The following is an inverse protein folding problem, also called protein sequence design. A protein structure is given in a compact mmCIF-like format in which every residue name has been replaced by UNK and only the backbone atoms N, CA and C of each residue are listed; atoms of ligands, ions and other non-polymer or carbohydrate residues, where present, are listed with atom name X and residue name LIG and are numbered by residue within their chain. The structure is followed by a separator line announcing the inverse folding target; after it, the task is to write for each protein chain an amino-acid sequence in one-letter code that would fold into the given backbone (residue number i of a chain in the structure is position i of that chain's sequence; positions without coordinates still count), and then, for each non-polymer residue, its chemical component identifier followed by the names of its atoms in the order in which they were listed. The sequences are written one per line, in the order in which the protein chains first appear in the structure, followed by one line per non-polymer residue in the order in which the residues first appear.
data_IF_173251582946
#
_entry.id   IF_173251582946
#
_cell.length_a   1.000
_cell.length_b   1.000
_cell.length_c   1.000
_cell.angle_alpha   90.00
_cell.angle_beta   90.00
_cell.angle_gamma   90.00
#
_symmetry.space_group_name_H-M   'P 1'
#
loop_
_entity.id
_entity.type
_entity.pdbx_description
1 polymer ?
#
# COMPACT_ATOMS: atom_id res chain seq x y z
N UNK A 1 -17.80 -20.07 15.58
CA UNK A 1 -16.98 -21.46 14.97
C UNK A 1 -15.90 -21.80 15.53
N UNK A 2 -15.76 -22.87 16.10
CA UNK A 2 -14.66 -23.03 16.95
C UNK A 2 -13.08 -22.76 16.21
N UNK A 3 -12.46 -21.95 17.35
CA UNK A 3 -10.98 -21.50 16.06
C UNK A 3 -10.23 -23.00 16.07
N UNK A 4 -9.83 -23.63 14.90
CA UNK A 4 -8.80 -24.84 14.33
C UNK A 4 -7.87 -24.70 15.52
N UNK A 5 -7.20 -26.10 15.84
CA UNK A 5 -6.17 -26.71 16.42
C UNK A 5 -5.09 -26.55 15.84
N UNK A 6 -3.49 -26.40 16.83
CA UNK A 6 -2.36 -26.14 15.93
C UNK A 6 -2.09 -27.27 15.37
N UNK A 7 -2.62 -29.04 15.56
CA UNK A 7 -2.80 -30.38 15.02
C UNK A 7 -3.37 -29.65 13.15
N UNK A 8 -4.79 -29.24 13.66
CA UNK A 8 -5.17 -28.83 12.26
C UNK A 8 -4.87 -28.06 11.18
N UNK A 9 -4.27 -26.58 11.57
CA UNK A 9 -3.26 -26.26 11.48
C UNK A 9 -2.09 -26.63 10.47
N UNK A 10 -1.49 -27.87 11.16
CA UNK A 10 -0.11 -28.83 10.67
C UNK A 10 -0.95 -30.00 9.23
N UNK A 11 -1.82 -29.96 9.62
CA UNK A 11 -2.84 -30.80 8.69
C UNK A 11 -3.49 -29.87 7.30
N UNK A 12 -3.77 -28.98 7.53
CA UNK A 12 -3.97 -28.21 6.21
C UNK A 12 -2.59 -27.79 5.38
N UNK A 13 -1.51 -28.55 5.99
CA UNK A 13 -0.53 -28.28 4.96
C UNK A 13 -0.32 -30.05 4.14
N UNK A 14 -0.26 -29.96 2.86
CA UNK A 14 0.25 -31.64 2.29
C UNK A 14 1.41 -32.28 3.24
N UNK A 15 1.12 -32.78 3.80
CA UNK A 15 2.00 -33.17 5.36
C UNK A 15 2.49 -34.56 4.85
N UNK A 16 2.01 -35.27 3.41
CA UNK A 16 2.58 -36.18 2.68
C UNK A 16 3.82 -35.87 1.43
N UNK A 17 3.42 -34.47 1.23
CA UNK A 17 4.33 -33.67 0.06
C UNK A 17 5.63 -34.22 0.44
N UNK A 18 6.53 -34.46 -0.09
CA UNK A 18 7.88 -34.66 0.07
C UNK A 18 8.58 -34.03 -1.63
N UNK A 19 8.74 -32.98 -1.40
CA UNK A 19 9.49 -32.50 -2.39
C UNK A 19 10.89 -32.99 -3.28
N UNK A 20 10.59 -33.42 -4.47
CA UNK A 20 11.32 -34.37 -5.21
C UNK A 20 13.15 -34.02 -4.80
N UNK A 21 14.04 -34.73 -4.67
CA UNK A 21 15.34 -34.52 -4.68
C UNK A 21 15.85 -33.44 -5.54
N UNK A 22 16.54 -32.65 -5.45
CA UNK A 22 16.80 -31.66 -6.31
C UNK A 22 16.09 -30.72 -7.39
N UNK A 23 14.89 -30.93 -6.70
CA UNK A 23 13.85 -29.64 -7.40
C UNK A 23 13.74 -28.75 -6.53
N UNK A 24 14.14 -27.43 -7.23
CA UNK A 24 14.22 -25.94 -6.58
C UNK A 24 12.54 -25.94 -6.01
N UNK A 25 12.81 -25.34 -5.12
CA UNK A 25 11.78 -24.61 -4.10
C UNK A 25 11.65 -23.36 -4.00
N UNK A 26 10.78 -22.52 -3.74
CA UNK A 26 10.42 -21.00 -3.73
C UNK A 26 9.25 -21.10 -2.80
N UNK A 27 9.14 -20.25 -1.46
CA UNK A 27 7.84 -19.67 -1.01
C UNK A 27 7.00 -18.08 -0.85
N UNK A 28 6.15 -18.42 -0.45
CA UNK A 28 5.26 -17.14 -0.55
C UNK A 28 4.49 -17.46 0.68
N UNK A 29 4.04 -16.06 1.59
CA UNK A 29 3.34 -16.25 2.60
C UNK A 29 3.91 -17.31 3.42
N UNK A 30 3.10 -18.56 3.94
CA UNK A 30 3.53 -19.23 4.70
C UNK A 30 3.69 -20.64 4.05
N UNK A 31 3.30 -20.64 2.30
CA UNK A 31 3.70 -21.82 1.73
C UNK A 31 4.69 -21.73 0.90
N UNK A 32 5.37 -23.05 1.32
CA UNK A 32 6.84 -23.66 0.15
C UNK A 32 6.34 -24.58 -0.74
N UNK A 33 6.70 -24.33 -2.08
CA UNK A 33 6.29 -24.87 -3.06
C UNK A 33 7.40 -25.07 -4.07
N UNK A 34 7.21 -25.92 -4.80
CA UNK A 34 8.42 -26.72 -5.75
C UNK A 34 8.04 -26.00 -7.10
N UNK A 35 9.00 -25.67 -8.00
CA UNK A 35 9.53 -24.80 -9.05
C UNK A 35 10.06 -25.82 -10.13
N UNK A 36 9.01 -25.61 -11.44
CA UNK A 36 9.88 -26.40 -12.25
C UNK A 36 11.04 -26.02 -13.11
N UNK A 37 11.57 -24.69 -12.62
CA UNK A 37 12.40 -24.31 -13.91
C UNK A 37 12.96 -23.17 -12.89
N UNK A 38 13.90 -22.50 -13.55
CA UNK A 38 14.00 -20.79 -13.09
C UNK A 38 12.70 -20.13 -13.53
N UNK A 39 12.19 -19.53 -12.19
CA UNK A 39 11.43 -18.61 -12.01
C UNK A 39 11.11 -17.13 -11.76
N UNK A 40 10.49 -16.27 -12.52
CA UNK A 40 10.62 -14.50 -11.91
C UNK A 40 9.33 -14.20 -10.88
N UNK A 41 10.12 -13.63 -9.84
CA UNK A 41 8.51 -12.19 -9.39
C UNK A 41 8.94 -11.58 -10.18
N UNK A 42 7.89 -10.67 -10.18
CA UNK A 42 7.77 -9.46 -10.69
C UNK A 42 8.46 -8.47 -9.92
N UNK A 43 9.16 -7.60 -10.47
CA UNK A 43 10.27 -6.89 -10.46
C UNK A 43 10.51 -5.41 -10.65
N UNK A 44 9.04 -4.78 -11.00
CA UNK A 44 9.18 -3.38 -11.64
C UNK A 44 7.83 -3.10 -11.07
N UNK A 45 8.02 -1.67 -10.68
CA UNK A 45 6.46 -1.01 -10.23
C UNK A 45 5.59 -1.09 -11.82
N UNK A 46 4.02 -1.51 -11.80
CA UNK A 46 3.84 -1.14 -12.94
C UNK A 46 2.93 0.68 -13.13
N UNK A 47 3.58 1.11 -11.71
CA UNK A 47 2.48 2.62 -11.92
C UNK A 47 4.09 4.06 -11.24
N UNK A 48 4.97 3.22 -11.31
CA UNK A 48 6.23 4.30 -10.99
C UNK A 48 6.78 4.15 -9.71
N UNK A 49 8.04 4.17 -9.57
CA UNK A 49 8.88 4.12 -8.18
C UNK A 49 8.07 4.57 -6.96
N UNK A 50 7.17 5.16 -6.74
CA UNK A 50 6.47 5.61 -5.08
C UNK A 50 5.20 4.88 -5.50
N UNK A 51 4.78 4.61 -6.43
CA UNK A 51 3.23 3.81 -6.48
C UNK A 51 3.82 2.06 -6.92
N UNK A 52 4.81 1.82 -6.27
CA UNK A 52 4.73 0.29 -6.13
C UNK A 52 3.92 -0.30 -5.72
N UNK A 53 3.56 -0.08 -4.72
CA UNK A 53 2.58 -0.38 -3.49
C UNK A 53 1.09 -1.28 -4.14
N UNK A 54 1.10 -0.54 -5.54
CA UNK A 54 -0.29 -0.67 -6.27
C UNK A 54 -0.51 -0.97 -7.14
N UNK A 55 0.66 -1.94 -7.92
CA UNK A 55 1.18 -3.16 -8.81
C UNK A 55 2.41 -4.09 -9.19
N UNK A 56 2.45 -4.90 -8.57
CA UNK A 56 3.93 -5.88 -9.24
C UNK A 56 3.72 -5.82 -10.24
N UNK A 57 4.87 -5.40 -11.24
CA UNK A 57 4.43 -6.05 -12.96
C UNK A 57 6.25 -6.71 -13.08
N UNK A 58 5.86 -7.34 -14.12
CA UNK A 58 7.27 -8.52 -14.93
C UNK A 58 7.82 -7.15 -16.14
N UNK A 59 6.46 -6.48 -17.10
CA UNK A 59 6.71 -4.96 -17.94
C UNK A 59 5.74 -4.43 -17.67
N UNK A 60 5.92 -3.20 -18.20
CA UNK A 60 4.73 -2.36 -18.59
C UNK A 60 3.17 -2.68 -18.92
N UNK A 61 3.42 -4.04 -19.83
CA UNK A 61 2.65 -4.66 -20.39
C UNK A 61 2.11 -6.13 -20.08
N UNK A 62 2.51 -5.97 -19.05
CA UNK A 62 2.57 -7.70 -18.46
C UNK A 62 3.08 -7.46 -16.87
N UNK A 63 1.32 -7.49 -16.24
CA UNK A 63 1.03 -7.52 -14.94
C UNK A 63 -0.08 -8.26 -14.21
N UNK A 64 0.03 -8.51 -13.21
CA UNK A 64 -1.45 -8.73 -12.50
C UNK A 64 -1.91 -7.60 -12.00
N UNK A 65 -3.26 -6.49 -12.14
CA UNK A 65 -2.81 -5.12 -11.13
C UNK A 65 -3.72 -5.23 -9.35
N UNK A 66 -3.87 -6.94 -9.45
CA UNK A 66 -4.32 -7.42 -7.93
C UNK A 66 -2.98 -8.04 -6.98
N UNK A 67 -1.87 -8.18 -8.22
CA UNK A 67 -0.77 -8.55 -7.10
C UNK A 67 -0.66 -7.51 -5.89
N UNK A 68 -0.45 -8.17 -4.74
CA UNK A 68 -0.58 -7.09 -3.62
C UNK A 68 -0.24 -8.42 -2.13
N UNK A 69 0.88 -7.68 -1.75
CA UNK A 69 1.57 -8.74 -0.43
C UNK A 69 1.07 -7.22 0.77
N UNK A 70 0.35 -8.02 1.95
CA UNK A 70 0.47 -7.54 3.56
C UNK A 70 0.64 -8.22 4.12
N UNK A 71 1.32 -7.88 4.85
CA UNK A 71 1.29 -8.40 6.44
C UNK A 71 1.12 -7.77 7.48
N UNK A 72 0.25 -8.32 8.28
CA UNK A 72 -0.60 -7.49 9.30
C UNK A 72 -1.11 -6.03 8.71
N UNK A 73 -0.35 -4.75 9.06
CA UNK A 73 -1.04 -3.64 8.80
C UNK A 73 0.49 -3.24 7.29
N UNK A 74 0.60 -3.96 6.89
CA UNK A 74 1.81 -3.46 6.19
C UNK A 74 2.49 -4.11 4.86
N UNK A 75 1.77 -3.18 3.86
CA UNK A 75 1.99 -3.57 2.67
C UNK A 75 3.48 -3.49 2.04
N UNK A 76 4.32 -4.67 1.52
CA UNK A 76 5.18 -4.22 1.14
C UNK A 76 5.70 -4.73 -0.46
N UNK A 77 6.81 -4.74 -1.09
CA UNK A 77 7.48 -4.60 -2.13
C UNK A 77 8.92 -4.24 -2.70
N UNK A 78 9.17 -5.26 -3.72
CA UNK A 78 10.94 -4.98 -3.77
C UNK A 78 10.90 -4.95 -5.36
N UNK A 79 11.66 -3.70 -5.80
CA UNK A 79 12.39 -3.12 -7.45
C UNK A 79 13.86 -3.91 -7.46
N UNK A 80 13.88 -4.34 -8.48
CA UNK A 80 14.86 -4.90 -8.84
C UNK A 80 16.15 -3.88 -9.30
N UNK A 81 18.10 -4.04 -9.06
CA UNK A 81 18.54 -3.41 -9.35
C UNK A 81 18.22 -2.91 -10.90
N UNK A 82 18.81 -1.02 -10.68
CA UNK A 82 18.52 -0.30 -11.97
C UNK A 82 17.21 -0.49 -12.34
N UNK A 83 15.82 -0.67 -11.60
CA UNK A 83 14.51 -0.51 -12.07
C UNK A 83 14.22 0.56 -10.74
N UNK A 84 14.50 1.40 -10.14
CA UNK A 84 14.66 2.11 -9.21
C UNK A 84 15.34 3.28 -8.70
N UNK A 85 14.78 4.57 -8.59
CA UNK A 85 15.77 5.68 -8.10
C UNK A 85 16.47 5.41 -6.80
N UNK A 86 17.20 6.41 -6.95
CA UNK A 86 18.50 6.37 -5.32
C UNK A 86 17.75 6.74 -3.97
N UNK A 87 18.16 6.10 -2.96
CA UNK A 87 17.60 6.43 -1.89
C UNK A 87 17.27 8.09 -1.33
N UNK A 88 18.10 9.00 -2.12
CA UNK A 88 18.14 10.10 -2.03
C UNK A 88 17.07 11.12 -2.72
N UNK A 89 16.95 10.36 -4.09
CA UNK A 89 15.79 10.67 -4.52
C UNK A 89 14.43 10.58 -4.53
N UNK A 90 14.31 8.87 -3.49
CA UNK A 90 13.20 8.88 -2.77
C UNK A 90 13.12 9.95 -1.70
N UNK A 91 13.43 9.70 -0.91
CA UNK A 91 14.12 10.91 0.42
C UNK A 91 12.94 12.36 -0.40
N UNK A 92 14.08 13.05 -1.26
CA UNK A 92 13.25 14.35 -1.78
C UNK A 92 11.90 13.91 -2.26
N UNK A 93 11.48 12.95 -3.22
CA UNK A 93 10.05 12.70 -3.75
C UNK A 93 8.94 12.78 -2.54
N UNK A 94 8.96 12.30 -1.21
CA UNK A 94 8.48 12.14 -0.17
C UNK A 94 7.96 13.46 0.27
N UNK A 95 9.21 14.39 0.45
CA UNK A 95 9.33 15.74 0.43
C UNK A 95 8.38 16.66 -0.43
N UNK A 96 8.72 16.70 -2.00
CA UNK A 96 7.98 17.25 -3.22
C UNK A 96 6.21 16.59 -2.95
N UNK A 97 6.07 15.55 -2.57
CA UNK A 97 4.80 15.19 -2.97
C UNK A 97 3.77 15.59 -1.15
N UNK A 98 4.72 15.98 -0.19
CA UNK A 98 4.52 17.05 0.53
C UNK A 98 3.96 18.61 0.08
N UNK A 99 4.65 18.74 -0.55
CA UNK A 99 5.10 20.71 -1.03
C UNK A 99 3.98 20.48 -2.07
N UNK A 100 3.80 19.39 -3.32
CA UNK A 100 2.30 19.56 -4.28
C UNK A 100 1.19 19.34 -3.60
N UNK A 101 0.84 18.83 -2.63
CA UNK A 101 -0.15 18.31 -1.91
C UNK A 101 -0.18 19.95 -1.32
N UNK A 102 0.35 20.34 -0.77
CA UNK A 102 -0.16 21.85 0.00
C UNK A 102 0.07 22.81 -1.25
N UNK A 103 0.81 22.84 -2.02
CA UNK A 103 0.09 23.58 -3.56
C UNK A 103 -0.89 23.82 -3.94
N UNK A 104 -1.61 22.36 -4.32
CA UNK A 104 -2.76 22.07 -4.45
C UNK A 104 -4.13 22.65 -3.68
N UNK A 105 -3.50 22.39 -2.22
CA UNK A 105 -4.89 22.68 -1.32
C UNK A 105 -4.94 24.51 -1.40
N UNK A 106 -3.77 24.95 -1.38
CA UNK A 106 -3.45 26.35 -1.77
C UNK A 106 -4.18 26.83 -2.52
N UNK A 107 -4.36 26.64 -3.97
CA UNK A 107 -4.78 26.55 -4.96
C UNK A 107 -6.79 26.84 -4.85
N UNK A 108 -6.75 25.60 -3.89
CA UNK A 108 -8.44 25.29 -3.78
C UNK A 108 -8.83 26.25 -2.89
N UNK A 109 -8.19 27.06 -1.83
CA UNK A 109 -8.80 28.16 -1.15
C UNK A 109 -8.67 29.54 -2.26
N UNK A 110 -7.61 29.55 -2.94
CA UNK A 110 -7.70 30.62 -3.66
C UNK A 110 -9.17 30.80 -5.09
N UNK A 111 -9.14 29.10 -5.89
CA UNK A 111 -10.87 29.26 -5.94
C UNK A 111 -11.73 29.73 -5.47
N UNK A 112 -12.02 28.92 -3.96
CA UNK A 112 -13.35 29.04 -3.35
C UNK A 112 -13.42 30.67 -3.30
N UNK A 113 -12.20 31.24 -2.43
CA UNK A 113 -12.36 32.82 -2.04
C UNK A 113 -12.93 33.37 -3.85
N UNK A 114 -12.36 33.38 -4.91
CA UNK A 114 -12.80 33.81 -6.03
C UNK A 114 -14.61 33.29 -6.16
N UNK A 115 -14.83 32.32 -5.61
CA UNK A 115 -16.11 31.86 -5.79
C UNK A 115 -16.94 32.69 -4.98
N UNK A 116 -16.07 32.79 -3.52
CA UNK A 116 -17.40 33.59 -2.67
C UNK A 116 -17.41 35.34 -3.29
N UNK A 117 -16.59 35.81 -4.08
CA UNK A 117 -16.66 37.28 -4.86
C UNK A 117 -16.92 37.13 -5.49
N UNK A 118 -17.52 35.89 -6.56
CA UNK A 118 -18.03 35.85 -7.39
C UNK A 118 -19.43 36.12 -7.06
N UNK A 119 -19.99 35.05 -6.25
CA UNK A 119 -21.68 35.20 -5.87
C UNK A 119 -22.03 36.15 -4.98
N UNK A 120 -21.01 36.66 -4.43
CA UNK A 120 -21.01 38.37 -3.84
C UNK A 120 -21.67 39.11 -4.65
N UNK A 121 -21.22 39.56 -5.89
CA UNK A 121 -21.31 40.24 -7.04
C UNK A 121 -22.59 40.00 -7.81
N UNK A 122 -23.25 39.11 -8.12
CA UNK A 122 -24.19 38.42 -8.60
C UNK A 122 -25.22 38.77 -8.10
N UNK A 123 -25.18 38.25 -6.49
CA UNK A 123 -26.57 38.55 -5.54
C UNK A 123 -26.48 40.37 -5.43
N UNK A 124 -25.66 40.96 -5.39
CA UNK A 124 -25.97 42.52 -5.22
C UNK A 124 -26.33 42.97 -6.56
N UNK A 125 -25.83 42.50 -8.04
CA UNK A 125 -26.01 42.99 -8.89
C UNK A 125 -27.75 41.98 -9.11
N UNK A 126 -28.38 41.51 -8.41
CA UNK A 126 -29.67 41.27 -8.60
C UNK A 126 -29.58 40.05 -10.18
N UNK A 127 -28.37 39.60 -10.44
CA UNK A 127 -28.05 38.31 -11.49
C UNK A 127 -29.09 36.94 -11.32
N UNK A 128 -30.17 37.29 -9.92
CA UNK A 128 -30.77 36.03 -9.49
C UNK A 128 -31.96 36.02 -9.74
N UNK A 129 -32.60 35.90 -10.70
CA UNK A 129 -34.24 36.04 -11.12
C UNK A 129 -35.35 34.95 -10.42
N UNK A 130 -34.60 34.07 -9.83
CA UNK A 130 -35.25 33.10 -9.24
C UNK A 130 -34.86 33.37 -7.71
N UNK A 131 -36.02 32.60 -6.99
CA UNK A 131 -35.65 32.81 -5.14
C UNK A 131 -34.83 31.65 -5.28
N UNK A 132 -35.35 30.80 -5.55
CA UNK A 132 -34.76 28.97 -5.44
C UNK A 132 -32.82 28.86 -5.39
N UNK A 133 -32.40 29.66 -6.83
CA UNK A 133 -31.09 29.91 -7.16
C UNK A 133 -30.74 31.06 -6.31
N UNK A 134 -31.38 32.10 -5.82
CA UNK A 134 -31.07 33.11 -4.25
C UNK A 134 -30.47 32.14 -3.44
N UNK A 135 -31.60 31.49 -2.93
CA UNK A 135 -31.74 30.80 -1.51
C UNK A 135 -30.31 29.49 -1.72
N UNK A 136 -29.94 28.48 -2.83
CA UNK A 136 -28.79 28.02 -3.40
C UNK A 136 -27.32 28.82 -2.90
N UNK A 137 -27.36 29.83 -3.99
CA UNK A 137 -26.81 30.89 -3.69
C UNK A 137 -26.08 31.56 -2.31
N UNK A 138 -26.85 31.58 -1.24
CA UNK A 138 -27.07 32.49 -0.35
C UNK A 138 -26.41 31.06 0.92
N UNK A 139 -26.45 29.77 0.86
CA UNK A 139 -26.64 28.16 1.27
C UNK A 139 -25.50 28.20 0.98
N UNK A 140 -24.56 28.40 -0.34
CA UNK A 140 -23.09 27.88 -0.68
C UNK A 140 -22.36 29.23 -0.18
N UNK A 141 -22.52 30.66 -0.21
CA UNK A 141 -22.16 31.46 0.75
C UNK A 141 -21.43 31.69 2.01
N UNK A 142 -22.76 30.54 2.76
CA UNK A 142 -23.12 30.40 4.53
C UNK A 142 -21.57 29.10 4.43
N UNK A 143 -21.36 28.29 3.41
CA UNK A 143 -20.67 27.08 3.94
C UNK A 143 -18.90 27.11 3.91
N UNK A 144 -19.15 28.00 2.31
CA UNK A 144 -17.45 28.54 1.46
C UNK A 144 -16.56 28.45 2.73
N UNK A 145 -16.84 29.37 3.98
CA UNK A 145 -15.61 29.99 4.66
C UNK A 145 -15.16 28.74 5.13
N UNK A 146 -16.85 27.75 5.89
CA UNK A 146 -15.84 26.85 6.75
C UNK A 146 -14.88 25.70 5.73
N UNK A 147 -15.20 25.61 4.34
CA UNK A 147 -14.26 25.04 3.92
C UNK A 147 -12.96 25.32 3.37
N UNK A 148 -12.74 26.42 3.52
CA UNK A 148 -12.04 27.61 3.49
C UNK A 148 -10.53 27.12 4.83
N UNK A 149 -11.65 27.06 5.80
CA UNK A 149 -11.08 27.09 7.52
C UNK A 149 -10.60 25.35 7.53
N UNK A 150 -11.87 24.32 7.03
CA UNK A 150 -11.15 23.09 7.19
C UNK A 150 -9.81 22.69 6.25
N UNK A 151 -9.48 23.28 5.04
CA UNK A 151 -8.69 23.34 3.87
C UNK A 151 -7.43 23.88 4.33
N UNK A 152 -7.13 25.12 5.16
CA UNK A 152 -6.35 25.45 6.24
C UNK A 152 -5.88 24.50 7.37
N UNK A 153 -6.82 23.90 7.82
CA UNK A 153 -6.21 23.03 9.05
C UNK A 153 -5.95 21.64 8.62
N UNK A 154 -6.53 21.55 6.69
CA UNK A 154 -5.53 20.26 6.47
C UNK A 154 -4.63 20.51 6.01
N UNK A 155 -3.70 21.92 5.09
CA UNK A 155 -2.32 22.11 5.34
C UNK A 155 -1.91 21.88 6.51
N UNK A 156 -2.38 22.91 7.51
CA UNK A 156 -1.25 22.72 8.70
C UNK A 156 -1.41 21.62 9.42
N UNK A 157 -2.16 20.60 9.30
CA UNK A 157 -1.54 19.15 9.91
C UNK A 157 -0.66 18.25 9.02
N UNK A 158 -0.79 18.69 7.61
CA UNK A 158 0.37 17.96 6.81
C UNK A 158 1.51 18.56 7.38
N UNK A 159 1.84 19.86 7.49
CA UNK A 159 2.91 20.33 7.54
C UNK A 159 3.32 20.13 9.13
N UNK A 160 2.96 19.71 10.33
CA UNK A 160 2.97 19.33 11.67
C UNK A 160 3.35 18.27 11.31
N UNK A 161 2.55 17.13 10.92
CA UNK A 161 2.91 15.62 10.92
C UNK A 161 3.28 14.86 10.11
N UNK A 162 3.97 15.55 9.19
CA UNK A 162 4.94 14.97 8.59
C UNK A 162 6.46 15.08 8.55
N UNK A 163 7.02 14.05 9.17
CA UNK A 163 8.33 14.01 9.65
C UNK A 163 8.90 13.10 8.86
N UNK A 164 10.53 13.11 8.69
CA UNK A 164 11.28 12.36 8.68
C UNK A 164 11.37 11.25 9.80
N UNK A 165 11.52 9.87 9.72
CA UNK A 165 11.61 8.55 10.52
C UNK A 165 13.11 8.20 10.52
N UNK A 166 13.55 8.29 11.45
CA UNK A 166 15.41 7.06 11.77
C UNK A 166 14.83 5.85 11.86
N UNK A 167 14.91 4.72 10.99
CA UNK A 167 14.69 3.51 11.46
C UNK A 167 16.04 2.71 12.10
N UNK A 168 17.32 3.68 12.46
CA UNK A 168 18.08 2.54 12.81
C UNK A 168 18.61 1.53 11.76
N UNK A 169 18.24 1.91 10.66
CA UNK A 169 18.77 1.20 9.79
C UNK A 169 19.70 1.23 8.01
N UNK A 170 21.09 0.97 7.71
CA UNK A 170 21.87 1.37 7.13
C UNK A 170 20.91 1.75 5.52
N UNK A 171 21.41 2.14 4.48
CA UNK A 171 20.89 2.58 3.31
C UNK A 171 19.43 2.40 3.91
N UNK A 172 18.59 3.14 4.18
CA UNK A 172 17.26 3.45 4.35
C UNK A 172 16.99 5.18 4.58
N UNK A 173 15.24 5.09 4.08
CA UNK A 173 14.62 6.40 4.06
C UNK A 173 13.38 6.16 4.74
N UNK A 174 12.84 6.66 5.83
CA UNK A 174 11.96 6.58 6.40
C UNK A 174 11.20 7.77 6.21
N UNK A 175 9.61 8.03 6.08
CA UNK A 175 8.78 9.13 6.75
C UNK A 175 7.26 8.69 7.01
N UNK A 176 6.70 9.16 8.06
CA UNK A 176 5.68 9.56 8.29
C UNK A 176 4.56 10.74 8.12
N UNK A 177 3.59 10.35 7.60
CA UNK A 177 2.64 11.39 7.74
C UNK A 177 0.78 11.40 8.10
N UNK A 178 0.28 12.11 8.30
CA UNK A 178 -1.34 11.81 8.59
C UNK A 178 -1.99 11.58 6.99
N UNK A 179 -2.93 10.82 7.06
CA UNK A 179 -3.78 10.47 5.90
C UNK A 179 -4.83 11.47 5.33
N UNK A 180 -4.85 12.61 6.08
CA UNK A 180 -5.58 13.92 5.58
C UNK A 180 -5.30 14.42 4.32
N UNK A 181 -3.29 13.89 4.04
CA UNK A 181 -3.34 14.38 2.55
C UNK A 181 -3.89 13.52 1.31
N UNK A 182 -4.88 12.45 2.08
CA UNK A 182 -5.27 11.37 1.08
C UNK A 182 -6.51 10.95 1.38
N UNK A 183 -6.96 11.60 1.82
CA UNK A 183 -8.70 12.34 2.04
C UNK A 183 -9.08 10.74 2.70
N UNK A 184 -8.58 10.15 4.13
CA UNK A 184 -9.51 9.35 4.95
C UNK A 184 -8.28 9.54 6.26
N UNK A 185 -9.04 8.92 7.17
CA UNK A 185 -8.47 8.86 8.33
C UNK A 185 -7.17 7.94 8.57
N UNK A 186 -6.49 8.22 9.67
CA UNK A 186 -5.45 7.46 10.30
C UNK A 186 -3.72 7.70 10.05
N UNK A 187 -2.93 7.16 10.75
CA UNK A 187 -1.56 7.62 10.49
C UNK A 187 -0.55 6.85 9.40
N UNK A 188 -0.14 7.25 8.33
CA UNK A 188 0.85 6.62 7.00
C UNK A 188 2.30 6.44 7.51
N UNK A 189 2.94 5.18 7.64
CA UNK A 189 4.43 5.35 8.08
C UNK A 189 4.90 4.63 6.26
N UNK A 190 5.95 5.51 5.71
CA UNK A 190 6.72 4.48 4.75
C UNK A 190 8.14 4.51 4.86
N UNK A 191 8.62 3.60 4.58
CA UNK A 191 9.84 2.93 4.28
C UNK A 191 10.80 2.38 3.20
N UNK A 192 11.77 2.87 2.78
CA UNK A 192 12.74 1.94 1.72
C UNK A 192 13.82 2.05 2.16
N UNK A 193 14.56 0.63 1.92
CA UNK A 193 15.57 -0.12 2.44
C UNK A 193 16.30 -1.11 1.37
N UNK A 194 17.57 0.06 0.71
CA UNK A 194 18.26 -0.78 -0.06
C UNK A 194 19.27 -2.00 0.22
N UNK A 195 18.65 -3.45 -0.08
CA UNK A 195 19.66 -4.37 0.55
C UNK A 195 20.14 -5.19 -1.17
N UNK A 196 21.43 -5.68 -1.52
CA UNK A 196 21.87 -6.28 -2.39
C UNK A 196 21.26 -6.07 -3.74
N UNK A 197 21.24 -4.41 -3.72
CA UNK A 197 20.92 -3.78 -4.92
C UNK A 197 19.57 -3.61 -4.87
N UNK A 198 18.54 -3.88 -4.28
CA UNK A 198 17.06 -3.84 -4.55
C UNK A 198 16.57 -3.01 -3.41
N UNK A 199 15.67 -2.23 -3.98
CA UNK A 199 14.93 -1.62 -3.02
C UNK A 199 13.60 -2.22 -2.53
N UNK A 200 13.93 -2.40 -1.43
CA UNK A 200 12.59 -2.99 -0.41
C UNK A 200 11.85 -1.79 0.32
N UNK A 201 10.61 -1.85 -0.27
CA UNK A 201 9.77 -0.71 0.05
C UNK A 201 8.45 -1.34 0.95
N UNK A 202 8.20 -0.49 2.24
CA UNK A 202 6.77 -0.75 3.17
C UNK A 202 5.90 0.63 3.35
N UNK A 203 4.77 0.14 3.50
CA UNK A 203 3.81 1.22 3.93
C UNK A 203 3.02 0.54 4.67
N UNK A 204 2.59 1.89 5.72
CA UNK A 204 1.87 1.00 6.80
C UNK A 204 0.55 2.06 6.75
N UNK A 205 -0.76 1.57 7.03
CA UNK A 205 -1.67 2.46 7.36
C UNK A 205 -2.19 1.97 8.55
N UNK A 206 -2.60 2.72 9.59
CA UNK A 206 -3.40 2.62 11.11
C UNK A 206 -4.20 3.87 11.83
N UNK A 207 -5.79 3.42 12.09
CA UNK A 207 -6.16 4.09 12.92
C UNK A 207 -5.61 4.58 14.53
N UNK A 208 -4.63 3.82 14.83
CA UNK A 208 -4.02 3.75 15.80
C UNK A 208 -3.38 4.80 16.27
N UNK A 209 -3.30 5.67 17.63
CA UNK A 209 -2.50 6.62 17.57
C UNK A 209 -0.60 6.63 17.16
N UNK A 210 -0.52 8.07 17.31
CA UNK A 210 0.64 8.14 15.88
C UNK A 210 2.25 7.12 16.27
N UNK A 211 1.88 7.32 17.71
CA UNK A 211 2.83 6.82 18.59
C UNK A 211 3.15 5.13 18.98
N UNK A 212 2.18 4.54 19.22
CA UNK A 212 1.87 3.13 18.80
C UNK A 212 1.96 3.04 17.40
N UNK A 213 1.05 3.23 16.34
CA UNK A 213 1.82 2.60 15.22
C UNK A 213 3.08 3.13 14.09
N UNK A 214 4.13 3.84 15.16
CA UNK A 214 5.32 4.16 14.92
C UNK A 214 5.92 3.04 15.27
N UNK A 215 6.12 2.77 16.36
CA UNK A 215 6.51 2.00 17.55
C UNK A 215 6.12 -0.04 16.65
N UNK A 216 5.26 -0.10 16.02
CA UNK A 216 4.63 -1.33 15.57
C UNK A 216 5.19 -1.57 14.27
N UNK A 217 5.37 -0.55 13.74
CA UNK A 217 5.46 -0.15 11.87
C UNK A 217 7.20 -0.21 12.31
N UNK A 218 8.17 0.05 13.19
CA UNK A 218 9.59 0.01 13.56
C UNK A 218 9.33 -1.17 13.81
N UNK A 219 9.09 -1.84 14.69
CA UNK A 219 9.21 -3.67 15.29
C UNK A 219 8.85 -4.62 13.84
N UNK A 220 8.35 -4.44 13.06
CA UNK A 220 7.52 -5.01 12.01
C UNK A 220 9.18 -5.04 10.81
N UNK A 221 9.82 -3.79 10.93
CA UNK A 221 11.05 -3.58 9.91
C UNK A 221 12.28 -4.31 10.79
N UNK A 222 12.16 -4.15 12.06
CA UNK A 222 13.39 -5.29 12.51
C UNK A 222 13.58 -6.71 12.21
N UNK A 223 12.12 -6.88 12.24
CA UNK A 223 11.87 -8.31 11.99
C UNK A 223 12.12 -8.82 10.16
N UNK A 224 12.24 -8.04 9.62
CA UNK A 224 12.40 -7.64 8.19
C UNK A 224 13.67 -8.14 7.80
N UNK A 225 13.67 -9.05 7.04
CA UNK A 225 15.11 -9.15 6.11
C UNK A 225 14.90 -9.27 4.62
N UNK A 226 16.12 -9.09 4.05
CA UNK A 226 16.45 -10.01 2.33
C UNK A 226 16.53 -11.21 2.71
N UNK A 227 16.43 -12.12 1.37
CA UNK A 227 16.29 -12.96 0.86
C UNK A 227 16.85 -13.33 -0.53
N UNK A 228 17.53 -14.29 -0.86
CA UNK A 228 17.94 -14.56 -1.77
C UNK A 228 16.45 -15.57 -2.83
N UNK A 229 16.35 -15.41 -4.39
CA UNK A 229 15.63 -16.08 -4.95
C UNK A 229 15.90 -17.75 -4.53
N UNK A 230 14.72 -18.37 -4.32
CA UNK A 230 14.64 -19.63 -3.66
C UNK A 230 15.47 -20.08 -2.67
N UNK A 231 15.83 -19.19 -1.83
CA UNK A 231 16.11 -19.01 -0.34
C UNK A 231 14.96 -19.34 0.32
N UNK A 232 15.01 -20.77 0.96
CA UNK A 232 13.48 -21.43 2.22
C UNK A 232 13.98 -20.41 3.61
N UNK A 233 13.42 -19.64 4.47
CA UNK A 233 14.18 -19.07 5.71
C UNK A 233 13.70 -20.75 6.41
N UNK A 234 14.51 -21.00 7.42
CA UNK A 234 14.13 -21.79 8.60
C UNK A 234 13.78 -21.48 9.52
N UNK A 235 13.06 -20.32 10.21
CA UNK A 235 12.56 -19.49 10.97
C UNK A 235 10.79 -19.34 10.48
N UNK A 236 10.07 -19.61 12.01
CA UNK A 236 8.43 -19.75 11.33
C UNK A 236 8.83 -17.77 11.19
N UNK A 237 8.03 -17.68 10.07
CA UNK A 237 7.72 -16.13 9.60
C UNK A 237 6.91 -16.39 8.39
N UNK A 238 7.05 -14.98 7.56
CA UNK A 238 6.04 -14.71 6.31
C UNK A 238 7.19 -14.47 5.07
N UNK A 239 7.29 -15.69 4.18
CA UNK A 239 7.96 -14.80 2.71
C UNK A 239 7.33 -14.08 1.94
N UNK A 240 7.82 -13.53 1.17
CA UNK A 240 7.24 -12.73 0.40
C UNK A 240 8.77 -12.66 -0.84
N UNK A 241 8.61 -12.23 -1.97
CA UNK A 241 9.53 -11.56 -2.77
C UNK A 241 10.58 -11.16 -2.24
N UNK A 242 11.94 -11.97 -2.81
CA UNK A 242 13.12 -11.44 -1.99
C UNK A 242 13.45 -10.46 -0.39
N UNK A 243 12.03 -11.45 0.66
CA UNK A 243 12.22 -10.91 1.52
C UNK A 243 11.59 -11.71 2.45
N UNK A 244 11.89 -11.96 3.70
CA UNK A 244 11.14 -12.66 4.91
C UNK A 244 10.88 -11.83 5.95
N UNK A 245 10.06 -11.81 6.56
CA UNK A 245 9.49 -11.43 8.00
C UNK A 245 9.27 -12.57 9.02
N UNK A 246 10.10 -12.26 9.96
CA UNK A 246 9.95 -13.20 10.95
C UNK A 246 8.92 -12.97 12.20
N UNK A 247 7.96 -13.84 12.12
CA UNK A 247 7.04 -13.63 13.27
C UNK A 247 6.42 -15.33 14.03
N UNK A 248 5.64 -14.78 14.82
CA UNK A 248 4.95 -15.94 15.70
C UNK A 248 4.25 -17.01 15.52
N UNK A 249 4.26 -16.81 13.93
CA UNK A 249 2.95 -17.33 12.86
C UNK A 249 1.73 -17.21 12.59
N UNK A 250 1.19 -16.44 13.73
CA UNK A 250 0.19 -15.65 13.68
C UNK A 250 -0.32 -14.21 13.23
N UNK A 251 0.77 -13.53 12.05
CA UNK A 251 0.08 -12.46 11.57
C UNK A 251 -0.44 -12.60 10.41
N UNK A 252 -1.51 -11.78 10.68
CA UNK A 252 -2.67 -11.71 9.36
C UNK A 252 -1.69 -11.62 7.85
N UNK A 253 -2.09 -12.14 6.83
CA UNK A 253 -1.47 -12.11 5.64
C UNK A 253 -2.36 -12.24 5.30
N UNK A 254 -2.57 -11.14 3.81
CA UNK A 254 -3.06 -11.39 2.60
C UNK A 254 -1.97 -11.36 1.32
N UNK A 255 -1.20 -12.23 1.16
CA UNK A 255 -0.42 -12.46 0.07
C UNK A 255 -1.15 -12.64 -1.66
N UNK A 256 -0.89 -11.78 -2.59
CA UNK A 256 -1.50 -12.54 -4.26
C UNK A 256 0.03 -11.95 -4.92
N UNK A 257 0.39 -12.95 -5.58
CA UNK A 257 1.50 -12.30 -6.33
C UNK A 257 1.79 -13.77 -7.37
N UNK A 258 1.88 -13.21 -8.39
CA UNK A 258 2.07 -14.06 -9.87
C UNK A 258 3.37 -14.46 -10.40
N UNK A 259 3.68 -15.69 -10.57
CA UNK A 259 5.41 -15.69 -10.79
C UNK A 259 5.03 -16.33 -12.39
N UNK A 260 6.32 -15.73 -12.92
CA UNK A 260 6.67 -16.28 -14.47
C UNK A 260 7.26 -17.30 -15.06
N UNK A 261 7.71 -18.18 -15.82
CA UNK A 261 8.59 -18.96 -16.05
C UNK A 261 8.86 -18.41 -17.34
N UNK A 262 10.43 -18.19 -17.85
CA UNK A 262 11.08 -17.51 -18.83
C UNK A 262 10.85 -18.04 -19.93
N UNK A 263 10.65 -18.93 -19.84
CA UNK A 263 10.09 -20.18 -21.67
C UNK A 263 8.81 -19.83 -21.74
N UNK A 264 7.90 -19.66 -20.96
CA UNK A 264 6.54 -19.21 -21.25
C UNK A 264 6.07 -18.04 -20.94
N UNK A 265 6.32 -16.73 -21.27
CA UNK A 265 6.63 -15.38 -20.68
C UNK A 265 4.91 -14.53 -20.88
N UNK A 266 4.38 -15.25 -21.89
CA UNK A 266 2.81 -15.16 -21.64
C UNK A 266 2.13 -15.73 -21.11
N UNK A 267 2.14 -16.52 -19.91
CA UNK A 267 1.74 -16.95 -18.58
C UNK A 267 1.84 -16.60 -17.57
N UNK A 268 0.73 -16.29 -16.82
CA UNK A 268 1.55 -15.75 -15.09
C UNK A 268 0.64 -16.80 -14.21
N UNK A 269 1.47 -17.28 -13.39
CA UNK A 269 0.55 -18.31 -12.77
C UNK A 269 0.59 -17.46 -11.05
N UNK A 270 -0.48 -16.78 -10.60
CA UNK A 270 -0.65 -16.23 -9.11
C UNK A 270 -1.26 -16.95 -8.17
N UNK A 271 -0.74 -17.31 -7.08
CA UNK A 271 -0.78 -17.74 -6.11
C UNK A 271 -0.52 -16.28 -5.19
N UNK A 272 -2.26 -16.64 -4.81
CA UNK A 272 -2.90 -16.39 -3.55
C UNK A 272 -2.98 -17.22 -2.21
N UNK A 273 -2.30 -16.68 -1.14
CA UNK A 273 -2.46 -16.93 0.35
C UNK A 273 -2.78 -16.18 1.29
N UNK A 274 -4.24 -16.69 2.04
CA UNK A 274 -4.34 -15.60 3.05
C UNK A 274 -4.65 -16.20 4.63
N UNK A 275 -4.82 -16.31 5.78
CA UNK A 275 -5.28 -16.89 7.02
C UNK A 275 -6.70 -15.61 7.37
N UNK A 276 -7.08 -16.32 7.82
CA UNK A 276 -8.98 -15.90 7.98
C UNK A 276 -8.58 -15.20 9.23
N UNK A 277 -9.10 -13.70 9.90
CA UNK A 277 -8.83 -13.36 11.04
C UNK A 277 -10.11 -13.59 11.81
N UNK A 278 -10.49 -14.50 12.69
CA UNK A 278 -11.32 -14.99 13.53
C UNK A 278 -11.74 -13.49 14.13
N UNK A 279 -11.29 -12.25 14.07
CA UNK A 279 -11.92 -11.29 14.99
C UNK A 279 -12.53 -9.77 13.39
N UNK A 280 -11.62 -10.74 12.16
CA UNK A 280 -12.83 -10.03 11.15
C UNK A 280 -13.73 -10.42 10.72
N UNK A 281 -14.74 -9.93 11.18
CA UNK A 281 -16.18 -10.71 10.52
C UNK A 281 -16.54 -11.01 8.51
N UNK A 282 -17.49 -11.62 8.25
CA UNK A 282 -17.26 -12.13 6.96
C UNK A 282 -17.47 -10.70 5.77
N UNK A 283 -17.48 -9.65 6.22
CA UNK A 283 -17.40 -8.13 6.10
C UNK A 283 -15.66 -7.80 4.87
N UNK A 284 -14.67 -8.25 6.14
CA UNK A 284 -13.90 -8.00 5.18
C UNK A 284 -13.62 -9.16 3.61
N UNK A 285 -14.32 -9.51 3.36
CA UNK A 285 -14.42 -10.81 2.12
C UNK A 285 -15.56 -9.85 1.07
N UNK A 286 -16.26 -8.90 1.36
CA UNK A 286 -17.15 -7.91 0.77
C UNK A 286 -15.93 -7.23 -0.22
N UNK A 287 -14.88 -6.96 0.29
CA UNK A 287 -13.87 -5.53 -0.42
C UNK A 287 -13.46 -6.55 -1.41
N UNK A 288 -13.24 -8.07 -0.91
CA UNK A 288 -12.80 -9.09 -2.24
C UNK A 288 -13.81 -9.39 -3.52
N UNK A 289 -15.75 -9.10 -3.03
CA UNK A 289 -16.80 -9.23 -3.90
C UNK A 289 -17.05 -8.54 -4.64
N UNK A 290 -16.72 -7.01 -4.09
CA UNK A 290 -17.08 -5.76 -5.50
C UNK A 290 -16.09 -5.11 -6.08
N UNK A 291 -14.98 -6.00 -5.97
CA UNK A 291 -14.08 -5.87 -7.25
C UNK A 291 -14.68 -7.50 -8.18
N UNK A 292 -15.22 -7.64 -8.20
CA UNK A 292 -15.55 -9.25 -8.96
C UNK A 292 -16.57 -8.73 -9.75
N UNK A 293 -17.16 -7.86 -9.90
CA UNK A 293 -18.41 -7.10 -10.38
C UNK A 293 -18.56 -6.66 -11.01
N UNK A 294 -17.46 -5.95 -11.64
CA UNK A 294 -17.05 -4.73 -12.68
C UNK A 294 -16.33 -5.06 -14.10
N UNK A 295 -15.64 -6.33 -14.27
CA UNK A 295 -14.98 -6.54 -15.58
C UNK A 295 -15.62 -7.82 -15.83
N UNK A 296 -17.34 -7.63 -17.04
CA UNK A 296 -17.92 -7.75 -17.13
C UNK A 296 -18.98 -7.24 -18.21
N UNK A 297 -18.74 -6.26 -18.50
CA UNK A 297 -18.82 -5.30 -19.74
C UNK A 297 -17.74 -4.70 -20.22
N UNK A 298 -17.45 -5.35 -21.53
CA UNK A 298 -16.46 -4.71 -22.40
C UNK A 298 -16.15 -5.50 -23.02
N UNK A 299 -17.19 -6.17 -23.84
CA UNK A 299 -16.30 -6.67 -25.43
C UNK A 299 -16.74 -5.74 -26.83
#
# INVERSE_FOLDING_TARGET
MPKPTAKQLRESTATGYVTPTGTPQECLGRLIFDVAGPMEWPDQSARGILNFLDGHAFSENVADGHDALRVGNVTLGSLKPGKHASLAQVGEAGKDRKQFYIETQVSEIARLERTIVRFKARLENGEYDDDEDRKGVESALSKLPDEINETHARIKRVQEHWQPLDLNMPDSVAFGEDHVASGGEGNIFYAYILRNGRLHAFFSRSQANKATHQKEFLAFLQRWRPRALGEIPKDLGVCVPYGFVADDGKSIIHTRMSIRYPDAPGVLYTIQNSNVDPRLGPETTVITAAGRALVGIGG
#
